data_IF_883286553810
#
_entry.id   IF_883286553810
#
_cell.length_a   1.000
_cell.length_b   1.000
_cell.length_c   1.000
_cell.angle_alpha   90.00
_cell.angle_beta   90.00
_cell.angle_gamma   90.00
#
_symmetry.space_group_name_H-M   'P 1'
#
loop_
_entity.id
_entity.type
_entity.pdbx_description
1 polymer ?
#
# COMPACT_ATOMS: atom_id res chain seq x y z
N UNK A 1 -6.37 -13.83 -10.93
CA UNK A 1 -7.29 -12.85 -11.91
C UNK A 1 -7.79 -12.09 -11.05
N UNK A 2 -7.11 -10.70 -11.44
CA UNK A 2 -7.63 -9.53 -10.74
C UNK A 2 -8.98 -8.71 -10.95
N UNK A 3 -9.52 -7.76 -10.68
CA UNK A 3 -11.05 -7.28 -10.71
C UNK A 3 -11.42 -6.50 -11.52
N UNK A 4 -9.59 -6.16 -11.84
CA UNK A 4 -9.89 -4.90 -12.82
C UNK A 4 -8.89 -5.08 -14.34
N UNK A 5 -8.85 -6.70 -14.50
CA UNK A 5 -7.48 -7.24 -15.45
C UNK A 5 -7.02 -7.52 -15.28
N UNK A 6 -5.87 -8.00 -16.15
CA UNK A 6 -4.27 -8.17 -16.26
C UNK A 6 -3.36 -6.38 -16.02
N UNK A 7 -3.86 -5.62 -16.29
CA UNK A 7 -3.43 -4.44 -16.44
C UNK A 7 -3.29 -3.88 -14.51
N UNK A 8 -4.07 -4.49 -14.13
CA UNK A 8 -4.46 -4.28 -12.30
C UNK A 8 -3.40 -5.06 -11.97
N UNK A 9 -3.15 -6.74 -12.04
CA UNK A 9 -2.49 -7.39 -11.67
C UNK A 9 -1.11 -7.14 -12.44
N UNK A 10 -0.42 -6.61 -13.22
CA UNK A 10 0.67 -6.28 -13.40
C UNK A 10 0.84 -4.95 -12.97
N UNK A 11 0.11 -3.87 -12.55
CA UNK A 11 0.40 -2.58 -11.44
C UNK A 11 0.86 -3.27 -10.43
N UNK A 12 0.01 -4.52 -9.82
CA UNK A 12 0.24 -4.94 -8.20
C UNK A 12 1.51 -5.40 -8.37
N UNK A 13 2.28 -6.20 -9.40
CA UNK A 13 3.76 -7.02 -9.65
C UNK A 13 4.53 -5.84 -9.35
N UNK A 14 4.14 -4.72 -9.86
CA UNK A 14 5.37 -3.38 -10.07
C UNK A 14 5.16 -2.61 -8.76
N UNK A 15 3.94 -2.68 -7.57
CA UNK A 15 3.76 -2.23 -6.46
C UNK A 15 4.58 -3.16 -5.69
N UNK A 16 4.31 -4.70 -5.61
CA UNK A 16 4.84 -5.56 -4.52
C UNK A 16 6.94 -5.66 -4.88
N UNK A 17 7.41 -5.23 -6.37
CA UNK A 17 8.91 -5.31 -6.24
C UNK A 17 9.55 -3.88 -5.88
N UNK A 18 8.72 -2.86 -5.95
CA UNK A 18 9.06 -1.46 -5.44
C UNK A 18 9.20 -1.85 -3.36
N UNK A 19 7.70 -2.20 -3.40
CA UNK A 19 8.31 -2.70 -1.57
C UNK A 19 9.67 -3.48 -1.60
N UNK A 20 9.77 -4.80 -1.98
CA UNK A 20 10.43 -5.86 -2.36
C UNK A 20 11.98 -4.74 -2.36
N UNK A 21 12.18 -3.95 -3.35
CA UNK A 21 13.90 -3.83 -4.18
C UNK A 21 13.70 -2.11 -3.38
N UNK A 22 12.96 -0.94 -2.68
CA UNK A 22 13.15 -0.03 -2.25
C UNK A 22 12.88 0.37 -0.53
N UNK A 23 13.38 1.72 -0.45
CA UNK A 23 13.37 2.25 1.10
C UNK A 23 11.59 1.96 1.17
N UNK A 24 11.30 1.86 2.42
CA UNK A 24 9.49 2.13 2.73
C UNK A 24 8.93 3.52 2.21
N UNK A 25 9.63 4.08 2.53
CA UNK A 25 9.14 5.87 1.94
C UNK A 25 9.48 5.40 -0.01
N UNK A 26 10.35 5.59 -0.70
CA UNK A 26 10.41 5.53 -1.75
C UNK A 26 9.24 4.45 -2.43
N UNK A 27 9.25 3.39 -1.71
CA UNK A 27 8.11 2.48 -2.43
C UNK A 27 7.04 3.07 -2.47
N UNK A 28 6.79 3.77 -1.10
CA UNK A 28 5.19 4.50 -0.87
C UNK A 28 4.77 5.49 -1.76
N UNK A 29 5.84 6.19 -1.85
CA UNK A 29 6.13 7.51 -3.03
C UNK A 29 5.65 6.85 -4.61
N UNK A 30 6.86 5.70 -5.06
CA UNK A 30 6.21 5.49 -6.11
C UNK A 30 5.38 4.76 -6.54
N UNK A 31 4.55 4.37 -5.36
CA UNK A 31 3.11 3.34 -5.46
C UNK A 31 2.04 4.51 -5.57
N UNK A 32 1.94 5.56 -4.62
CA UNK A 32 1.24 6.94 -4.65
C UNK A 32 0.79 7.52 -6.08
N UNK A 33 2.53 7.79 -6.61
CA UNK A 33 2.35 8.33 -8.00
C UNK A 33 1.77 7.58 -9.07
N UNK A 34 1.94 5.92 -9.19
CA UNK A 34 1.53 5.56 -10.25
C UNK A 34 -0.35 4.92 -9.66
N UNK A 35 -0.58 4.89 -8.58
CA UNK A 35 -2.27 5.27 -8.72
C UNK A 35 -2.68 6.58 -9.04
N UNK A 36 -2.00 7.39 -8.68
CA UNK A 36 -2.54 8.74 -9.60
C UNK A 36 -2.24 8.84 -10.97
N UNK A 37 -1.52 8.55 -11.74
CA UNK A 37 -1.53 8.93 -13.03
C UNK A 37 -1.94 7.63 -14.06
N UNK A 38 -2.62 6.97 -12.86
CA UNK A 38 -2.69 5.52 -13.59
C UNK A 38 -2.46 4.30 -13.91
N UNK A 39 -2.67 3.13 -14.16
CA UNK A 39 -1.51 1.98 -14.40
C UNK A 39 -0.84 1.84 -15.98
N UNK A 40 -0.10 2.46 -16.63
CA UNK A 40 0.65 2.62 -18.07
C UNK A 40 1.49 1.75 -18.33
N UNK A 41 2.27 1.65 -19.50
CA UNK A 41 3.81 1.06 -19.61
C UNK A 41 4.35 2.82 -19.14
N UNK A 42 4.01 3.79 -19.55
CA UNK A 42 4.49 5.04 -19.51
C UNK A 42 4.25 5.51 -17.98
N UNK A 43 3.59 5.24 -17.12
CA UNK A 43 3.64 5.82 -15.78
C UNK A 43 4.50 5.03 -15.05
N UNK A 44 4.39 3.26 -15.05
CA UNK A 44 5.89 2.84 -14.83
C UNK A 44 6.93 3.10 -14.33
N UNK A 45 7.49 3.99 -15.90
CA UNK A 45 9.00 4.44 -16.04
C UNK A 45 8.60 5.90 -15.58
N UNK A 46 8.18 6.54 -16.16
CA UNK A 46 7.80 7.94 -15.46
C UNK A 46 7.92 8.31 -13.98
N UNK A 47 7.03 7.44 -13.13
CA UNK A 47 6.84 7.58 -11.55
C UNK A 47 8.70 6.77 -10.62
N UNK A 48 9.00 5.78 -11.71
CA UNK A 48 9.91 5.44 -11.19
C UNK A 48 11.44 6.61 -11.14
N UNK A 49 11.45 7.39 -12.33
CA UNK A 49 12.10 8.57 -12.21
C UNK A 49 12.30 9.67 -12.07
N UNK A 50 10.61 9.73 -11.60
CA UNK A 50 10.49 11.04 -10.18
C UNK A 50 11.03 10.40 -8.59
N UNK A 51 11.12 9.06 -8.66
CA UNK A 51 11.23 8.82 -7.32
C UNK A 51 12.61 8.54 -7.16
N UNK A 52 13.47 8.19 -8.18
CA UNK A 52 14.66 7.74 -7.81
C UNK A 52 14.25 6.10 -7.90
N UNK A 53 13.74 5.49 -8.08
CA UNK A 53 13.46 4.13 -8.63
C UNK A 53 14.08 3.64 -9.72
N UNK A 54 15.61 2.07 -9.37
CA UNK A 54 15.43 2.24 -11.12
C UNK A 54 14.16 1.16 -11.45
N UNK A 55 14.00 1.64 -12.92
CA UNK A 55 13.18 0.85 -13.69
C UNK A 55 13.06 -0.27 -14.79
N UNK A 56 14.49 -0.72 -14.44
CA UNK A 56 14.87 -1.98 -14.92
C UNK A 56 14.94 -2.66 -14.10
N UNK A 57 15.28 -2.64 -12.92
CA UNK A 57 15.08 -3.69 -11.95
C UNK A 57 14.14 -4.05 -11.20
N UNK A 58 12.81 -2.62 -11.50
CA UNK A 58 11.31 -3.48 -11.26
C UNK A 58 11.17 -3.86 -12.28
N UNK A 59 11.36 -3.84 -13.38
CA UNK A 59 11.16 -4.57 -14.91
C UNK A 59 11.69 -6.00 -14.36
N UNK A 60 12.90 -6.13 -14.54
CA UNK A 60 13.18 -7.62 -14.22
C UNK A 60 12.83 -8.34 -12.94
N UNK A 61 12.30 -7.67 -11.60
CA UNK A 61 11.65 -8.39 -10.62
C UNK A 61 10.30 -8.25 -11.11
N UNK A 62 9.62 -7.55 -11.68
CA UNK A 62 8.20 -8.04 -12.32
C UNK A 62 8.68 -9.51 -12.91
N UNK A 63 9.33 -9.54 -13.83
CA UNK A 63 9.64 -11.24 -14.49
C UNK A 63 9.67 -12.19 -14.02
N UNK A 64 11.05 -11.92 -13.03
CA UNK A 64 11.25 -12.73 -12.21
C UNK A 64 10.88 -13.29 -10.85
N UNK A 65 10.06 -12.53 -9.93
CA UNK A 65 9.84 -12.79 -8.65
C UNK A 65 8.61 -11.96 -8.73
N UNK A 66 7.88 -11.31 -9.18
CA UNK A 66 6.64 -10.56 -9.00
C UNK A 66 5.54 -11.59 -8.53
N UNK A 67 5.45 -12.62 -9.21
CA UNK A 67 4.35 -14.07 -9.08
C UNK A 67 4.28 -14.38 -7.38
N UNK A 68 5.77 -14.78 -7.37
CA UNK A 68 5.85 -15.46 -6.03
C UNK A 68 5.59 -14.28 -5.06
N UNK A 69 5.81 -12.71 -5.39
CA UNK A 69 5.45 -12.10 -4.23
C UNK A 69 4.15 -11.30 -4.14
N UNK A 70 3.33 -11.34 -5.14
CA UNK A 70 1.66 -11.78 -5.30
C UNK A 70 1.29 -12.30 -3.95
N UNK A 71 1.44 -13.90 -4.27
CA UNK A 71 1.37 -15.12 -4.15
C UNK A 71 1.63 -15.04 -2.21
N UNK A 72 2.25 -13.98 -2.05
CA UNK A 72 3.53 -13.56 -0.74
C UNK A 72 1.79 -12.98 -0.12
N UNK A 73 1.46 -11.57 -0.43
CA UNK A 73 1.15 -11.04 -0.13
C UNK A 73 -0.68 -11.50 -0.03
N UNK A 74 -0.95 -12.37 -1.11
CA UNK A 74 -2.34 -12.60 -0.96
C UNK A 74 -2.67 -14.03 0.26
N UNK A 75 -1.79 -14.32 0.39
CA UNK A 75 -1.60 -15.40 1.36
C UNK A 75 -1.59 -14.63 2.75
N UNK A 76 -1.15 -13.43 2.91
CA UNK A 76 -1.19 -12.42 4.00
C UNK A 76 -2.20 -11.70 4.15
N UNK A 77 -2.99 -11.69 2.94
CA UNK A 77 -4.32 -11.01 2.98
C UNK A 77 -5.51 -11.96 3.58
N UNK A 78 -5.64 -13.36 2.83
CA UNK A 78 -6.32 -14.32 3.32
C UNK A 78 -6.75 -14.65 4.48
N UNK A 79 -5.61 -14.36 5.60
CA UNK A 79 -5.64 -14.14 6.88
C UNK A 79 -6.74 -13.45 7.57
N UNK A 80 -6.88 -12.43 6.78
CA UNK A 80 -8.25 -11.57 7.35
C UNK A 80 -9.58 -11.75 6.94
N UNK A 81 -9.43 -12.57 5.91
CA UNK A 81 -10.84 -12.76 4.89
C UNK A 81 -11.77 -11.63 4.80
N UNK A 82 -10.97 -11.03 4.22
CA UNK A 82 -10.68 -9.28 3.65
C UNK A 82 -12.15 -9.75 2.15
N UNK A 83 -13.46 -8.95 3.14
CA UNK A 83 -14.64 -8.92 1.63
C UNK A 83 -15.06 -7.21 1.54
N UNK A 84 -14.22 -6.65 1.28
CA UNK A 84 -14.05 -5.16 0.39
C UNK A 84 -12.88 -4.58 0.16
N UNK A 85 -12.56 -3.87 -0.51
CA UNK A 85 -11.66 -3.16 -0.04
C UNK A 85 -11.72 -1.12 -0.55
N UNK A 86 -10.47 -0.48 -0.02
CA UNK A 86 -9.62 -1.18 0.51
C UNK A 86 -10.09 -1.66 2.06
N UNK A 87 -9.07 -2.35 2.62
CA UNK A 87 -9.11 -2.79 3.61
C UNK A 87 -7.73 -2.04 4.41
N UNK A 88 -8.32 -1.91 5.94
CA UNK A 88 -7.42 -1.34 6.88
C UNK A 88 -6.96 -2.18 7.91
N UNK A 89 -6.03 -2.52 8.39
CA UNK A 89 -5.45 -3.72 9.52
C UNK A 89 -4.53 -2.89 10.59
N UNK A 90 -4.99 -3.06 11.78
CA UNK A 90 -4.10 -2.26 12.77
C UNK A 90 -3.52 -3.33 13.51
N UNK A 91 -2.05 -3.01 13.85
CA UNK A 91 -1.52 -4.32 14.64
C UNK A 91 -2.03 -5.45 14.19
N UNK A 92 -2.02 -6.38 13.55
CA UNK A 92 -2.45 -7.44 12.73
C UNK A 92 -4.11 -8.43 13.59
N UNK A 93 -4.33 -7.56 13.64
CA UNK A 93 -6.23 -7.17 14.02
C UNK A 93 -7.14 -6.30 13.21
N UNK A 94 -8.02 -7.18 12.40
CA UNK A 94 -8.58 -6.57 11.52
C UNK A 94 -10.53 -5.93 12.37
N UNK A 95 -10.41 -5.13 12.50
CA UNK A 95 -11.64 -4.21 13.39
C UNK A 95 -12.31 -3.51 12.35
N UNK A 96 -13.54 -4.41 12.00
CA UNK A 96 -14.80 -3.61 11.50
C UNK A 96 -14.99 -1.83 11.57
N UNK A 97 -14.80 -1.76 12.86
CA UNK A 97 -15.39 -0.61 13.37
C UNK A 97 -14.04 0.17 13.14
N UNK A 98 -12.63 0.16 13.08
CA UNK A 98 -11.35 0.85 13.15
C UNK A 98 -11.16 1.21 11.48
N UNK A 99 -11.15 -0.12 10.45
CA UNK A 99 -11.34 -0.29 9.60
C UNK A 99 -12.69 0.74 8.69
N UNK A 100 -13.55 0.73 8.57
CA UNK A 100 -14.77 2.24 8.43
C UNK A 100 -14.40 3.59 8.60
N UNK A 101 -13.56 3.79 9.87
CA UNK A 101 -13.28 4.86 10.69
C UNK A 101 -12.35 5.17 10.06
N UNK A 102 -11.04 4.08 9.79
CA UNK A 102 -9.81 4.76 8.91
C UNK A 102 -10.05 4.93 7.54
N UNK A 103 -10.70 4.71 6.79
CA UNK A 103 -11.52 4.92 5.62
C UNK A 103 -11.83 6.49 5.77
N UNK A 104 -12.24 6.68 6.90
CA UNK A 104 -12.58 8.23 6.46
C UNK A 104 -11.34 9.57 7.05
N UNK A 105 -10.90 8.61 8.33
CA UNK A 105 -9.89 9.50 9.05
C UNK A 105 -9.00 8.47 9.47
N UNK A 106 -8.13 8.38 8.71
CA UNK A 106 -7.03 7.09 9.34
C UNK A 106 -5.93 7.88 10.46
N UNK A 107 -5.82 8.99 10.32
CA UNK A 107 -5.15 9.82 11.31
C UNK A 107 -5.92 9.60 12.67
N UNK A 108 -6.92 9.83 12.72
CA UNK A 108 -7.86 9.80 14.15
C UNK A 108 -7.66 8.45 14.68
N UNK A 109 -7.79 7.63 13.64
CA UNK A 109 -7.56 6.28 14.00
C UNK A 109 -6.22 5.57 14.59
N UNK A 110 -5.12 5.79 13.74
CA UNK A 110 -3.97 5.77 14.32
C UNK A 110 -3.74 6.26 15.43
N UNK A 111 -3.66 8.06 15.76
CA UNK A 111 -3.83 8.50 17.00
C UNK A 111 -4.51 7.61 18.12
N UNK A 112 -5.25 6.84 18.20
CA UNK A 112 -6.09 6.06 19.01
C UNK A 112 -5.47 5.25 19.67
N UNK A 113 -4.64 4.18 18.27
CA UNK A 113 -4.08 3.81 19.13
C UNK A 113 -2.05 3.69 19.43
N UNK A 114 -1.56 5.09 19.11
CA UNK A 114 -0.31 5.41 19.45
C UNK A 114 -0.61 6.09 20.87
N UNK A 115 -1.19 5.62 21.85
CA UNK A 115 -1.44 6.12 23.21
C UNK A 115 0.26 6.55 23.59
N UNK A 116 1.02 6.06 24.07
CA UNK A 116 2.15 6.36 24.61
C UNK A 116 2.69 7.41 23.76
N UNK A 117 2.94 8.37 24.18
CA UNK A 117 3.82 9.68 23.79
C UNK A 117 3.65 10.08 22.04
N UNK A 118 2.33 10.42 21.97
CA UNK A 118 1.54 10.52 20.42
C UNK A 118 2.36 11.54 19.60
N UNK A 119 2.86 11.77 18.59
CA UNK A 119 2.98 12.95 17.96
C UNK A 119 2.41 13.80 17.95
N UNK A 120 2.88 15.39 17.91
CA UNK A 120 2.03 16.58 18.47
C UNK A 120 0.76 16.64 17.10
N UNK A 121 0.87 15.93 16.23
CA UNK A 121 -0.26 15.38 14.78
C UNK A 121 -1.38 15.20 15.45
N UNK A 122 -0.98 14.06 16.77
CA UNK A 122 -2.48 13.59 17.50
C UNK A 122 -3.11 14.38 18.24
N UNK A 123 -2.08 15.33 18.54
CA UNK A 123 -2.99 16.72 19.50
C UNK A 123 -4.49 16.95 19.04
N UNK A 124 -5.50 17.37 18.57
CA UNK A 124 -6.52 17.07 18.00
C UNK A 124 -7.41 16.31 17.85
N UNK A 125 -7.17 14.76 18.11
CA UNK A 125 -7.69 13.96 18.26
C UNK A 125 -7.82 13.28 19.61
N UNK A 126 -6.87 13.84 21.02
CA UNK A 126 -6.86 13.72 22.21
C UNK A 126 -7.83 14.35 23.05
N UNK A 127 -8.51 15.24 22.90
CA UNK A 127 -9.52 16.04 23.29
C UNK A 127 -10.79 16.14 23.05
N UNK A 128 -10.73 15.33 21.61
CA UNK A 128 -12.47 15.12 21.49
C UNK A 128 -12.89 13.81 21.91
N UNK A 129 -13.57 14.47 22.94
CA UNK A 129 -14.52 13.44 24.58
C UNK A 129 -15.91 13.96 24.30
#
# INVERSE_FOLDING_TARGET
MCQHGERECLGNKYFSCAIANSPTKVALEYIACLERERVSDESFAQCAKEFGVSYEELQSCVETKGLDLLVAHSKRAQQFKIDHLPTIVFNDVLDKSADEEAYLDFRKVVCKFLQKDPPKACSSYIYSK
#
